data_IF_985265331268
#
_entry.id   IF_985265331268
#
_cell.length_a   1.000
_cell.length_b   1.000
_cell.length_c   1.000
_cell.angle_alpha   90.00
_cell.angle_beta   90.00
_cell.angle_gamma   90.00
#
_symmetry.space_group_name_H-M   'P 1'
#
loop_
_entity.id
_entity.type
_entity.pdbx_description
1 polymer ?
2 water ?
#
# COMPACT_ATOMS: atom_id res chain seq x y z
N UNK A 21 -14.26 32.14 13.27
CA UNK A 21 -15.30 31.65 12.37
C UNK A 21 -14.67 31.00 11.14
N UNK A 22 -14.07 31.80 10.28
CA UNK A 22 -13.39 31.29 9.09
C UNK A 22 -11.97 30.89 9.50
N UNK A 23 -11.58 29.63 9.31
CA UNK A 23 -10.29 29.17 9.83
C UNK A 23 -9.11 29.65 9.00
N UNK A 24 -7.97 29.75 9.66
CA UNK A 24 -6.72 30.06 8.98
C UNK A 24 -6.15 28.77 8.39
N UNK A 25 -5.66 28.85 7.16
CA UNK A 25 -5.30 27.64 6.42
C UNK A 25 -3.83 27.28 6.63
N UNK A 26 -3.55 25.99 6.53
CA UNK A 26 -2.23 25.43 6.83
C UNK A 26 -1.24 25.69 5.71
N UNK A 27 -0.15 24.91 5.67
CA UNK A 27 0.88 25.14 4.65
C UNK A 27 0.39 24.78 3.25
N UNK A 28 -0.08 23.55 2.98
CA UNK A 28 -0.50 23.26 1.60
C UNK A 28 -1.81 23.92 1.23
N UNK A 29 -2.68 24.19 2.19
CA UNK A 29 -4.02 24.67 1.90
C UNK A 29 -4.00 26.14 1.49
N UNK A 30 -4.69 26.45 0.39
CA UNK A 30 -4.89 27.83 -0.06
C UNK A 30 -6.38 28.04 -0.31
N UNK A 31 -7.16 26.96 -0.25
CA UNK A 31 -8.61 27.02 -0.36
C UNK A 31 -9.24 26.30 0.82
N UNK A 32 -10.39 26.80 1.27
CA UNK A 32 -11.17 26.10 2.27
C UNK A 32 -11.86 24.88 1.67
N UNK A 33 -12.34 24.99 0.43
CA UNK A 33 -13.09 23.89 -0.17
C UNK A 33 -12.87 23.87 -1.69
N UNK A 34 -12.69 22.67 -2.22
CA UNK A 34 -12.73 22.44 -3.66
C UNK A 34 -14.09 21.86 -4.00
N UNK A 35 -14.77 22.50 -4.94
CA UNK A 35 -16.09 22.06 -5.39
C UNK A 35 -15.88 21.16 -6.61
N UNK A 36 -16.06 19.86 -6.42
CA UNK A 36 -15.95 18.88 -7.49
C UNK A 36 -17.33 18.62 -8.07
N UNK A 37 -17.51 18.93 -9.36
CA UNK A 37 -18.80 18.80 -10.01
C UNK A 37 -18.60 18.29 -11.42
N UNK A 38 -19.67 17.68 -11.96
CA UNK A 38 -19.69 17.30 -13.37
C UNK A 38 -20.08 18.52 -14.20
N UNK A 39 -19.17 18.97 -15.06
CA UNK A 39 -19.43 20.17 -15.86
C UNK A 39 -20.56 19.96 -16.86
N UNK A 40 -20.87 18.71 -17.22
CA UNK A 40 -21.95 18.45 -18.16
C UNK A 40 -23.33 18.65 -17.55
N UNK A 41 -23.50 18.37 -16.25
CA UNK A 41 -24.82 18.44 -15.63
C UNK A 41 -24.90 19.57 -14.60
N UNK A 42 -24.24 19.43 -13.45
CA UNK A 42 -24.49 20.28 -12.29
C UNK A 42 -23.59 21.52 -12.24
N UNK A 43 -23.29 22.13 -13.38
CA UNK A 43 -22.51 23.36 -13.34
C UNK A 43 -23.28 24.49 -12.68
N UNK A 44 -24.57 24.60 -12.99
CA UNK A 44 -25.40 25.63 -12.35
C UNK A 44 -25.49 25.42 -10.85
N UNK A 45 -25.74 24.18 -10.43
CA UNK A 45 -25.82 23.88 -9.00
C UNK A 45 -24.52 24.19 -8.29
N UNK A 46 -23.38 23.89 -8.94
CA UNK A 46 -22.09 24.12 -8.30
C UNK A 46 -21.81 25.60 -8.13
N UNK A 47 -22.23 26.42 -9.09
CA UNK A 47 -22.11 27.87 -8.95
C UNK A 47 -22.94 28.37 -7.78
N UNK A 48 -24.15 27.83 -7.62
CA UNK A 48 -25.02 28.24 -6.52
C UNK A 48 -24.36 27.94 -5.17
N UNK A 49 -23.85 26.72 -5.00
CA UNK A 49 -23.15 26.37 -3.76
C UNK A 49 -21.90 27.24 -3.59
N UNK A 50 -21.17 27.46 -4.67
CA UNK A 50 -19.98 28.31 -4.61
C UNK A 50 -20.31 29.70 -4.09
N UNK A 51 -21.32 30.35 -4.70
CA UNK A 51 -21.68 31.70 -4.29
C UNK A 51 -22.15 31.73 -2.84
N UNK A 52 -22.78 30.65 -2.37
CA UNK A 52 -23.24 30.60 -0.99
C UNK A 52 -22.08 30.55 -0.02
N UNK A 53 -21.03 29.82 -0.36
CA UNK A 53 -19.90 29.66 0.55
C UNK A 53 -19.00 30.88 0.53
N UNK A 54 -18.65 31.35 -0.68
CA UNK A 54 -17.66 32.42 -0.79
C UNK A 54 -18.16 33.73 -0.18
N UNK A 55 -19.47 33.95 -0.17
CA UNK A 55 -20.00 35.16 0.47
C UNK A 55 -19.78 35.10 1.98
N UNK A 56 -19.96 33.93 2.58
CA UNK A 56 -19.79 33.78 4.03
C UNK A 56 -18.35 34.05 4.47
N UNK A 57 -17.39 34.05 3.55
CA UNK A 57 -16.01 34.34 3.86
C UNK A 57 -15.03 33.28 3.41
N UNK A 58 -15.49 32.06 3.16
CA UNK A 58 -14.58 30.99 2.75
C UNK A 58 -14.07 31.23 1.33
N UNK A 59 -12.84 30.78 1.09
CA UNK A 59 -12.20 30.84 -0.23
C UNK A 59 -12.26 29.47 -0.87
N UNK A 60 -12.86 29.38 -2.06
CA UNK A 60 -13.08 28.11 -2.72
C UNK A 60 -12.36 28.07 -4.06
N UNK A 61 -12.20 26.85 -4.57
CA UNK A 61 -11.64 26.58 -5.88
C UNK A 61 -12.74 26.04 -6.78
N UNK A 62 -13.01 26.73 -7.88
CA UNK A 62 -14.11 26.40 -8.78
C UNK A 62 -13.55 26.24 -10.19
N UNK A 63 -13.78 25.07 -10.79
CA UNK A 63 -13.13 24.71 -12.06
C UNK A 63 -13.39 25.75 -13.14
N UNK A 64 -14.68 26.05 -13.40
CA UNK A 64 -15.04 27.01 -14.44
C UNK A 64 -14.32 28.34 -14.28
N UNK A 65 -14.24 28.84 -13.04
CA UNK A 65 -13.66 30.15 -12.81
C UNK A 65 -12.14 30.09 -12.74
N UNK A 66 -11.61 29.11 -12.01
CA UNK A 66 -10.19 29.07 -11.64
C UNK A 66 -9.33 28.26 -12.62
N UNK A 67 -9.87 27.26 -13.30
CA UNK A 67 -9.09 26.45 -14.23
C UNK A 67 -9.10 27.11 -15.60
N UNK A 68 -7.90 27.43 -16.11
CA UNK A 68 -7.77 28.03 -17.42
C UNK A 68 -8.32 27.09 -18.48
N UNK A 69 -8.74 27.61 -19.64
CA UNK A 69 -9.45 26.75 -20.61
C UNK A 69 -8.66 25.52 -21.05
N UNK A 70 -7.34 25.62 -21.17
CA UNK A 70 -6.55 24.52 -21.64
C UNK A 70 -5.87 23.67 -20.59
N UNK A 71 -6.17 23.88 -19.30
CA UNK A 71 -5.46 23.23 -18.21
C UNK A 71 -6.40 22.50 -17.26
N UNK A 72 -7.54 22.02 -17.76
CA UNK A 72 -8.46 21.25 -16.94
C UNK A 72 -8.13 19.77 -16.96
N UNK A 73 -6.88 19.44 -16.66
CA UNK A 73 -6.43 18.06 -16.63
C UNK A 73 -6.54 17.50 -15.20
N UNK A 74 -6.34 16.18 -15.09
CA UNK A 74 -6.53 15.51 -13.80
C UNK A 74 -5.51 15.95 -12.77
N UNK A 75 -4.30 16.31 -13.20
CA UNK A 75 -3.25 16.70 -12.27
C UNK A 75 -3.48 18.10 -11.70
N UNK A 76 -4.01 19.01 -12.52
CA UNK A 76 -4.41 20.32 -12.02
C UNK A 76 -5.54 20.16 -11.01
N UNK A 77 -6.44 19.20 -11.25
CA UNK A 77 -7.50 18.91 -10.30
C UNK A 77 -6.91 18.42 -8.98
N UNK A 78 -6.00 17.46 -9.06
CA UNK A 78 -5.40 16.91 -7.84
C UNK A 78 -4.53 17.96 -7.15
N UNK A 79 -3.87 18.83 -7.92
CA UNK A 79 -3.19 19.97 -7.32
C UNK A 79 -4.17 20.85 -6.54
N UNK A 80 -5.39 21.00 -7.06
CA UNK A 80 -6.41 21.77 -6.34
C UNK A 80 -6.90 21.03 -5.11
N UNK A 81 -7.10 19.71 -5.23
CA UNK A 81 -7.53 18.91 -4.08
C UNK A 81 -6.47 18.93 -2.98
N UNK A 82 -5.19 18.87 -3.38
CA UNK A 82 -4.12 18.90 -2.39
C UNK A 82 -4.12 20.20 -1.59
N UNK A 83 -4.50 21.31 -2.22
CA UNK A 83 -4.52 22.62 -1.58
C UNK A 83 -5.87 22.97 -0.98
N UNK A 84 -6.82 22.05 -1.00
CA UNK A 84 -8.15 22.31 -0.45
C UNK A 84 -8.31 21.54 0.86
N UNK A 85 -8.67 22.27 1.91
CA UNK A 85 -8.93 21.66 3.21
C UNK A 85 -10.05 20.63 3.12
N UNK A 86 -11.18 21.02 2.54
CA UNK A 86 -12.29 20.12 2.30
C UNK A 86 -12.55 19.99 0.80
N UNK A 87 -13.16 18.88 0.42
CA UNK A 87 -13.61 18.65 -0.95
C UNK A 87 -15.11 18.43 -0.91
N UNK A 88 -15.86 19.27 -1.63
CA UNK A 88 -17.31 19.20 -1.69
C UNK A 88 -17.70 18.44 -2.95
N UNK A 89 -18.35 17.29 -2.78
CA UNK A 89 -18.82 16.47 -3.88
C UNK A 89 -20.27 16.78 -4.18
N UNK A 90 -20.55 17.22 -5.40
CA UNK A 90 -21.92 17.51 -5.85
C UNK A 90 -22.43 16.26 -6.55
N UNK A 91 -23.19 15.44 -5.83
CA UNK A 91 -23.60 14.12 -6.29
C UNK A 91 -25.10 14.16 -6.57
N UNK A 92 -25.44 14.10 -7.86
CA UNK A 92 -26.83 14.13 -8.33
C UNK A 92 -27.15 12.81 -9.03
N UNK A 93 -28.39 12.59 -9.48
CA UNK A 93 -28.63 11.41 -10.34
C UNK A 93 -27.81 11.43 -11.61
N UNK A 94 -27.61 12.61 -12.20
CA UNK A 94 -26.81 12.70 -13.43
C UNK A 94 -25.32 12.59 -13.14
N UNK A 95 -24.89 12.97 -11.94
CA UNK A 95 -23.46 12.89 -11.61
C UNK A 95 -22.96 11.46 -11.63
N UNK A 96 -23.83 10.49 -11.36
CA UNK A 96 -23.41 9.10 -11.35
C UNK A 96 -23.28 8.52 -12.76
N UNK A 97 -24.01 9.08 -13.73
CA UNK A 97 -23.99 8.56 -15.09
C UNK A 97 -22.84 9.12 -15.92
N UNK A 98 -22.16 10.15 -15.43
CA UNK A 98 -21.32 10.99 -16.28
C UNK A 98 -19.88 10.50 -16.41
N UNK A 99 -19.53 9.37 -15.80
CA UNK A 99 -18.16 8.87 -15.69
C UNK A 99 -17.33 9.75 -14.76
N UNK A 100 -17.80 10.98 -14.52
CA UNK A 100 -17.24 11.79 -13.45
C UNK A 100 -17.32 11.06 -12.11
N UNK A 101 -18.39 10.30 -11.90
CA UNK A 101 -18.51 9.45 -10.71
C UNK A 101 -17.48 8.33 -10.69
N UNK A 102 -16.96 7.94 -11.87
CA UNK A 102 -15.97 6.88 -11.98
C UNK A 102 -14.55 7.39 -12.14
N UNK A 103 -14.36 8.71 -12.11
CA UNK A 103 -13.04 9.28 -12.41
C UNK A 103 -12.69 10.39 -11.43
N UNK A 104 -13.13 11.62 -11.71
CA UNK A 104 -12.71 12.76 -10.91
C UNK A 104 -13.23 12.67 -9.48
N UNK A 105 -14.42 12.10 -9.29
CA UNK A 105 -14.96 11.99 -7.95
C UNK A 105 -14.16 11.02 -7.11
N UNK A 106 -13.73 9.89 -7.70
CA UNK A 106 -12.97 8.90 -6.94
C UNK A 106 -11.56 9.38 -6.62
N UNK A 107 -11.05 10.36 -7.36
CA UNK A 107 -9.74 10.92 -7.04
C UNK A 107 -9.76 11.62 -5.69
N UNK A 108 -10.90 12.20 -5.30
CA UNK A 108 -11.01 12.84 -4.00
C UNK A 108 -11.20 11.84 -2.87
N UNK A 109 -11.62 10.62 -3.18
CA UNK A 109 -11.87 9.62 -2.15
C UNK A 109 -10.56 8.94 -1.79
N UNK A 110 -10.31 8.80 -0.49
CA UNK A 110 -9.05 8.27 0.03
C UNK A 110 -9.27 6.88 0.62
N UNK A 111 -8.17 6.13 0.70
CA UNK A 111 -8.20 4.77 1.24
C UNK A 111 -8.54 4.78 2.73
N UNK A 112 -8.24 5.85 3.43
CA UNK A 112 -8.45 5.94 4.87
C UNK A 112 -9.84 6.49 5.17
N UNK A 113 -10.65 5.72 5.91
CA UNK A 113 -11.96 6.20 6.30
C UNK A 113 -11.85 7.43 7.20
N UNK A 114 -10.81 7.50 8.02
CA UNK A 114 -10.60 8.68 8.86
C UNK A 114 -10.35 9.92 8.02
N UNK A 115 -9.63 9.77 6.91
CA UNK A 115 -9.39 10.91 6.03
C UNK A 115 -10.67 11.36 5.34
N UNK A 116 -11.49 10.41 4.88
CA UNK A 116 -12.71 10.76 4.16
C UNK A 116 -13.74 11.42 5.09
N UNK A 117 -13.77 11.03 6.36
CA UNK A 117 -14.71 11.65 7.28
C UNK A 117 -14.34 13.10 7.58
N UNK A 118 -13.05 13.43 7.50
CA UNK A 118 -12.62 14.79 7.82
C UNK A 118 -12.71 15.68 6.58
N UNK A 119 -12.21 15.21 5.45
CA UNK A 119 -12.05 15.99 4.22
C UNK A 119 -13.33 16.05 3.39
N UNK A 120 -13.94 14.90 3.11
CA UNK A 120 -15.03 14.85 2.14
C UNK A 120 -16.30 15.49 2.69
N UNK A 121 -16.99 16.22 1.84
CA UNK A 121 -18.30 16.79 2.14
C UNK A 121 -19.25 16.38 1.02
N UNK A 122 -19.89 15.21 1.11
CA UNK A 122 -20.80 14.76 0.03
C UNK A 122 -22.12 15.53 0.08
N UNK A 123 -22.44 16.20 -1.02
CA UNK A 123 -23.67 16.97 -1.16
C UNK A 123 -24.59 16.21 -2.09
N UNK A 124 -25.68 15.68 -1.54
CA UNK A 124 -26.60 14.83 -2.30
C UNK A 124 -27.75 15.66 -2.84
N UNK A 125 -28.03 15.51 -4.13
CA UNK A 125 -29.08 16.25 -4.82
C UNK A 125 -30.08 15.28 -5.43
N UNK A 126 -31.34 15.72 -5.52
CA UNK A 126 -32.37 14.93 -6.14
C UNK A 126 -32.80 13.70 -5.38
N UNK A 127 -32.38 13.56 -4.12
CA UNK A 127 -32.80 12.43 -3.32
C UNK A 127 -32.18 11.12 -3.77
N UNK A 128 -30.88 11.12 -4.05
CA UNK A 128 -30.21 9.87 -4.39
C UNK A 128 -30.08 8.97 -3.17
N UNK A 129 -29.99 9.57 -1.98
CA UNK A 129 -29.89 8.87 -0.71
C UNK A 129 -28.56 8.13 -0.56
N UNK A 130 -28.17 7.85 0.68
CA UNK A 130 -26.83 7.36 0.97
C UNK A 130 -26.64 5.95 0.41
N UNK A 131 -27.69 5.12 0.46
CA UNK A 131 -27.55 3.72 0.04
C UNK A 131 -27.23 3.61 -1.44
N UNK A 132 -27.73 4.53 -2.27
CA UNK A 132 -27.41 4.51 -3.70
C UNK A 132 -25.93 4.75 -3.97
N UNK A 133 -25.21 5.35 -3.02
CA UNK A 133 -23.84 5.78 -3.28
C UNK A 133 -22.89 4.59 -3.30
N UNK A 134 -21.71 4.76 -3.89
CA UNK A 134 -20.69 3.70 -3.88
C UNK A 134 -20.29 3.34 -2.47
N UNK A 135 -19.70 2.16 -2.28
CA UNK A 135 -19.33 1.70 -0.92
C UNK A 135 -18.51 2.72 -0.14
N UNK A 136 -17.48 3.35 -0.74
CA UNK A 136 -16.65 4.26 0.08
C UNK A 136 -17.40 5.45 0.64
N UNK A 137 -18.41 5.96 -0.08
CA UNK A 137 -19.11 7.17 0.37
C UNK A 137 -20.22 6.88 1.37
N UNK A 138 -20.72 5.64 1.42
CA UNK A 138 -21.89 5.36 2.26
C UNK A 138 -21.67 5.66 3.73
N UNK A 139 -20.59 5.18 4.40
CA UNK A 139 -20.51 5.37 5.85
C UNK A 139 -19.93 6.71 6.26
N UNK A 140 -19.99 7.71 5.39
CA UNK A 140 -19.33 8.99 5.62
C UNK A 140 -20.24 10.04 6.25
N UNK A 141 -21.51 9.72 6.49
CA UNK A 141 -22.49 10.68 6.98
C UNK A 141 -22.54 11.91 6.08
N UNK A 142 -23.29 11.81 4.99
CA UNK A 142 -23.33 12.86 3.97
C UNK A 142 -24.35 13.93 4.34
N UNK A 143 -24.59 14.87 3.42
CA UNK A 143 -25.61 15.91 3.63
C UNK A 143 -26.72 15.77 2.60
N UNK A 150 -33.14 26.28 1.17
CA UNK A 150 -31.83 26.85 1.50
C UNK A 150 -31.12 25.97 2.53
N UNK A 151 -30.83 24.73 2.12
CA UNK A 151 -30.06 23.82 2.96
C UNK A 151 -28.57 24.10 2.93
N UNK A 152 -28.15 25.18 2.27
CA UNK A 152 -26.73 25.47 2.07
C UNK A 152 -26.01 25.84 3.36
N UNK A 153 -26.73 26.06 4.46
CA UNK A 153 -26.05 26.34 5.73
C UNK A 153 -25.32 25.12 6.25
N UNK A 154 -25.82 23.91 5.96
CA UNK A 154 -25.23 22.70 6.52
C UNK A 154 -23.84 22.41 5.96
N UNK A 155 -23.60 22.74 4.69
CA UNK A 155 -22.30 22.45 4.11
C UNK A 155 -21.24 23.42 4.66
N UNK A 156 -21.64 24.66 4.95
CA UNK A 156 -20.72 25.60 5.60
C UNK A 156 -20.32 25.07 6.96
N UNK A 157 -21.25 24.40 7.65
CA UNK A 157 -20.96 23.82 8.96
C UNK A 157 -19.84 22.79 8.88
N UNK A 158 -19.79 22.03 7.78
CA UNK A 158 -18.78 21.00 7.63
C UNK A 158 -17.42 21.56 7.22
N UNK A 159 -17.40 22.72 6.57
CA UNK A 159 -16.15 23.33 6.14
C UNK A 159 -15.38 23.88 7.34
N UNK A 160 -16.08 24.29 8.40
CA UNK A 160 -15.43 24.91 9.54
C UNK A 160 -14.68 23.87 10.37
N UNK A 161 -13.47 24.21 10.78
CA UNK A 161 -12.63 23.31 11.58
C UNK A 161 -12.75 23.62 13.07
N UNK A 171 -2.62 9.81 8.50
CA UNK A 171 -3.53 8.66 8.43
C UNK A 171 -3.11 7.69 7.34
N UNK A 172 -2.99 6.41 7.69
CA UNK A 172 -2.46 5.38 6.79
C UNK A 172 -3.59 4.48 6.32
N UNK A 173 -3.72 4.34 5.00
CA UNK A 173 -4.61 3.36 4.41
C UNK A 173 -3.95 2.00 4.32
N UNK A 174 -4.61 1.09 3.62
CA UNK A 174 -4.07 -0.25 3.45
C UNK A 174 -2.84 -0.20 2.55
N UNK A 175 -1.74 -0.82 3.03
CA UNK A 175 -0.47 -0.85 2.31
C UNK A 175 -0.28 -2.13 1.50
N UNK A 176 -1.12 -3.14 1.72
CA UNK A 176 -0.86 -4.47 1.18
C UNK A 176 -0.69 -4.45 -0.34
N UNK A 177 -1.66 -3.87 -1.05
CA UNK A 177 -1.68 -4.02 -2.51
C UNK A 177 -0.56 -3.25 -3.17
N UNK A 178 -0.27 -2.04 -2.70
CA UNK A 178 0.84 -1.29 -3.26
C UNK A 178 2.16 -1.99 -3.03
N UNK A 179 2.39 -2.46 -1.79
CA UNK A 179 3.61 -3.19 -1.49
C UNK A 179 3.72 -4.46 -2.33
N UNK A 180 2.64 -5.27 -2.35
CA UNK A 180 2.70 -6.58 -2.99
C UNK A 180 2.86 -6.47 -4.50
N UNK A 181 2.02 -5.67 -5.16
CA UNK A 181 2.12 -5.54 -6.61
C UNK A 181 3.44 -4.88 -7.01
N UNK A 182 3.90 -3.90 -6.22
CA UNK A 182 5.19 -3.28 -6.51
C UNK A 182 6.35 -4.22 -6.32
N UNK A 183 6.28 -5.09 -5.32
CA UNK A 183 7.34 -6.07 -5.10
C UNK A 183 7.30 -7.16 -6.15
N UNK A 184 6.09 -7.53 -6.58
CA UNK A 184 5.90 -8.51 -7.66
C UNK A 184 6.48 -7.99 -8.97
N UNK A 185 5.84 -6.99 -9.59
CA UNK A 185 6.26 -6.54 -10.92
C UNK A 185 7.62 -5.86 -10.92
N UNK A 186 8.04 -5.29 -9.79
CA UNK A 186 9.34 -4.64 -9.76
C UNK A 186 10.51 -5.57 -9.51
N UNK A 187 10.26 -6.83 -9.15
CA UNK A 187 11.35 -7.69 -8.70
C UNK A 187 11.03 -9.17 -8.87
N UNK A 188 10.04 -9.67 -8.11
CA UNK A 188 9.78 -11.11 -8.07
C UNK A 188 9.41 -11.63 -9.46
N UNK A 189 8.51 -10.94 -10.16
CA UNK A 189 8.11 -11.35 -11.50
C UNK A 189 9.30 -11.40 -12.47
N UNK A 190 10.36 -10.63 -12.19
CA UNK A 190 11.52 -10.59 -13.08
C UNK A 190 12.45 -11.77 -12.82
N UNK A 191 12.73 -12.07 -11.54
CA UNK A 191 13.81 -12.99 -11.21
C UNK A 191 13.30 -14.41 -10.95
N UNK A 192 12.10 -14.55 -10.39
CA UNK A 192 11.62 -15.88 -9.99
C UNK A 192 11.39 -16.85 -11.15
N UNK A 193 10.82 -16.46 -12.31
CA UNK A 193 10.46 -17.48 -13.32
C UNK A 193 11.56 -18.45 -13.70
N UNK A 194 12.80 -18.00 -13.81
CA UNK A 194 13.91 -18.89 -14.17
C UNK A 194 14.92 -19.07 -13.05
N UNK A 195 14.61 -18.62 -11.83
CA UNK A 195 15.58 -18.70 -10.74
C UNK A 195 15.88 -20.14 -10.35
N UNK A 196 14.87 -21.01 -10.38
CA UNK A 196 15.09 -22.41 -10.03
C UNK A 196 16.13 -23.07 -10.93
N UNK A 197 16.19 -22.66 -12.20
CA UNK A 197 17.25 -23.14 -13.08
C UNK A 197 18.61 -22.63 -12.62
N UNK A 198 18.69 -21.34 -12.27
CA UNK A 198 19.96 -20.78 -11.81
C UNK A 198 20.44 -21.48 -10.55
N UNK A 199 19.52 -21.78 -9.63
CA UNK A 199 19.88 -22.42 -8.37
C UNK A 199 20.40 -23.83 -8.60
N UNK A 200 19.70 -24.59 -9.45
CA UNK A 200 20.13 -25.96 -9.72
C UNK A 200 21.50 -26.00 -10.39
N UNK A 201 21.80 -25.01 -11.23
CA UNK A 201 23.14 -24.96 -11.83
C UNK A 201 24.19 -24.69 -10.77
N UNK A 202 23.92 -23.74 -9.87
CA UNK A 202 24.86 -23.47 -8.78
C UNK A 202 24.98 -24.69 -7.87
N UNK A 203 23.84 -25.30 -7.53
CA UNK A 203 23.85 -26.48 -6.68
C UNK A 203 24.64 -27.61 -7.29
N UNK A 204 24.52 -27.78 -8.62
CA UNK A 204 25.18 -28.89 -9.30
C UNK A 204 26.70 -28.77 -9.22
N UNK A 205 27.23 -27.58 -9.49
CA UNK A 205 28.67 -27.41 -9.64
C UNK A 205 29.32 -27.04 -8.32
N UNK A 206 28.56 -27.11 -7.23
CA UNK A 206 29.09 -26.85 -5.90
C UNK A 206 28.88 -28.02 -4.94
N UNK A 207 28.43 -29.16 -5.45
CA UNK A 207 28.24 -30.37 -4.64
C UNK A 207 27.24 -30.14 -3.51
N UNK A 208 26.21 -29.35 -3.78
CA UNK A 208 25.13 -29.12 -2.84
C UNK A 208 23.93 -30.01 -3.12
N UNK A 209 24.11 -31.06 -3.93
CA UNK A 209 23.00 -31.93 -4.29
C UNK A 209 22.43 -32.61 -3.05
N UNK A 210 21.11 -32.52 -2.89
CA UNK A 210 20.44 -33.05 -1.72
C UNK A 210 20.55 -32.19 -0.48
N UNK A 211 21.37 -31.15 -0.50
CA UNK A 211 21.56 -30.27 0.64
C UNK A 211 21.18 -28.83 0.31
N UNK A 212 20.31 -28.62 -0.67
CA UNK A 212 19.94 -27.28 -1.11
C UNK A 212 18.63 -27.33 -1.87
N UNK A 213 17.69 -26.48 -1.48
CA UNK A 213 16.43 -26.34 -2.18
C UNK A 213 16.59 -25.46 -3.41
N UNK A 214 15.68 -25.63 -4.36
CA UNK A 214 15.64 -24.80 -5.55
C UNK A 214 15.12 -23.39 -5.27
N UNK A 215 14.37 -23.20 -4.20
CA UNK A 215 13.61 -21.98 -4.02
C UNK A 215 14.45 -20.86 -3.41
N UNK A 216 13.98 -19.64 -3.61
CA UNK A 216 14.54 -18.46 -2.95
C UNK A 216 13.77 -18.23 -1.66
N UNK A 217 14.47 -18.28 -0.53
CA UNK A 217 13.84 -18.11 0.77
C UNK A 217 13.79 -16.62 1.12
N UNK A 218 12.58 -16.11 1.35
CA UNK A 218 12.35 -14.71 1.61
C UNK A 218 11.99 -14.55 3.08
N UNK A 219 12.78 -13.78 3.81
CA UNK A 219 12.69 -13.72 5.27
C UNK A 219 11.81 -12.56 5.69
N UNK A 220 10.86 -12.85 6.59
CA UNK A 220 9.80 -11.92 7.00
C UNK A 220 9.79 -11.90 8.53
N UNK A 221 10.69 -11.15 9.15
CA UNK A 221 10.64 -11.00 10.61
C UNK A 221 9.39 -10.25 11.04
N UNK A 222 8.78 -10.71 12.13
CA UNK A 222 7.51 -10.14 12.57
C UNK A 222 7.64 -8.66 12.91
N UNK A 223 8.80 -8.25 13.41
CA UNK A 223 8.98 -6.83 13.72
C UNK A 223 9.13 -5.98 12.47
N UNK A 224 9.30 -6.61 11.31
CA UNK A 224 9.56 -5.99 10.01
C UNK A 224 10.92 -5.31 9.95
N UNK A 225 11.76 -5.46 10.97
CA UNK A 225 13.12 -4.93 10.92
C UNK A 225 13.97 -5.81 10.01
N UNK A 226 14.48 -5.23 8.94
CA UNK A 226 15.38 -5.92 8.04
C UNK A 226 16.82 -5.53 8.38
N UNK A 227 17.70 -6.53 8.40
CA UNK A 227 19.11 -6.33 8.63
C UNK A 227 19.84 -6.34 7.28
N UNK A 228 21.11 -5.89 7.30
CA UNK A 228 21.86 -5.82 6.06
C UNK A 228 22.05 -7.19 5.43
N UNK A 229 22.16 -8.23 6.26
CA UNK A 229 22.32 -9.60 5.79
C UNK A 229 21.63 -10.53 6.77
N UNK A 230 20.98 -11.58 6.26
CA UNK A 230 20.35 -12.55 7.16
C UNK A 230 21.41 -13.24 7.99
N UNK A 231 22.65 -13.29 7.51
CA UNK A 231 23.77 -13.83 8.28
C UNK A 231 24.10 -13.00 9.51
N UNK A 232 23.60 -11.77 9.60
CA UNK A 232 23.76 -10.98 10.81
C UNK A 232 22.97 -11.52 11.99
N UNK A 233 22.12 -12.53 11.76
CA UNK A 233 21.36 -13.13 12.84
C UNK A 233 22.14 -14.20 13.60
N UNK A 234 23.19 -14.76 12.99
CA UNK A 234 23.98 -15.79 13.64
C UNK A 234 25.30 -15.96 12.91
N UNK A 235 26.39 -16.05 13.69
CA UNK A 235 27.70 -16.31 13.12
C UNK A 235 27.80 -17.70 12.50
N UNK A 236 26.83 -18.58 12.76
CA UNK A 236 26.80 -19.90 12.15
C UNK A 236 26.19 -19.90 10.77
N UNK A 237 25.71 -18.76 10.29
CA UNK A 237 25.21 -18.60 8.92
C UNK A 237 26.34 -17.97 8.11
N UNK A 238 26.82 -18.69 7.08
CA UNK A 238 28.04 -18.31 6.38
C UNK A 238 27.74 -17.89 4.94
N UNK A 239 28.30 -16.75 4.54
CA UNK A 239 28.26 -16.34 3.15
C UNK A 239 29.00 -17.37 2.28
N UNK A 240 28.36 -17.78 1.18
CA UNK A 240 28.92 -18.79 0.29
C UNK A 240 28.94 -18.34 -1.17
N UNK A 241 28.86 -17.04 -1.42
CA UNK A 241 28.83 -16.57 -2.79
C UNK A 241 27.48 -16.04 -3.18
N UNK A 242 27.16 -16.11 -4.47
CA UNK A 242 25.93 -15.53 -4.97
C UNK A 242 25.53 -16.18 -6.29
N UNK A 243 24.29 -15.85 -6.72
CA UNK A 243 23.72 -16.23 -8.01
C UNK A 243 23.85 -15.09 -8.98
N UNK A 244 24.29 -15.33 -10.23
CA UNK A 244 24.38 -14.27 -11.23
C UNK A 244 23.03 -13.66 -11.60
N UNK A 259 22.01 -9.91 -8.31
CA UNK A 259 22.76 -10.97 -7.66
C UNK A 259 22.11 -11.38 -6.33
N UNK A 260 21.71 -12.65 -6.24
CA UNK A 260 21.12 -13.20 -5.02
C UNK A 260 22.17 -14.00 -4.26
N UNK A 261 22.16 -13.87 -2.94
CA UNK A 261 23.23 -14.38 -2.10
C UNK A 261 22.97 -15.81 -1.65
N UNK A 262 24.03 -16.61 -1.57
CA UNK A 262 23.97 -17.98 -1.10
C UNK A 262 24.57 -18.06 0.29
N UNK A 263 23.87 -18.73 1.19
CA UNK A 263 24.35 -18.94 2.54
C UNK A 263 24.41 -20.42 2.84
N UNK A 264 25.14 -20.77 3.91
CA UNK A 264 25.21 -22.12 4.42
C UNK A 264 24.73 -22.13 5.87
N UNK A 265 24.22 -23.29 6.29
CA UNK A 265 23.71 -23.45 7.64
C UNK A 265 23.89 -24.92 8.04
N UNK A 266 24.29 -25.14 9.29
CA UNK A 266 24.64 -26.46 9.79
C UNK A 266 23.53 -26.99 10.71
N UNK A 267 23.09 -28.22 10.46
CA UNK A 267 22.05 -28.83 11.28
C UNK A 267 22.70 -29.55 12.46
N UNK A 268 21.97 -30.45 13.11
CA UNK A 268 22.51 -31.10 14.31
C UNK A 268 23.60 -32.12 13.98
N UNK A 269 23.55 -32.72 12.79
CA UNK A 269 24.51 -33.74 12.40
C UNK A 269 25.77 -33.18 11.76
N UNK A 270 25.94 -31.86 11.78
CA UNK A 270 27.06 -31.26 11.08
C UNK A 270 26.88 -31.13 9.58
N UNK A 271 25.76 -31.59 9.04
CA UNK A 271 25.50 -31.46 7.61
C UNK A 271 25.22 -30.00 7.26
N UNK A 272 25.98 -29.49 6.28
CA UNK A 272 25.76 -28.14 5.79
C UNK A 272 24.63 -28.14 4.78
N UNK A 273 23.71 -27.18 4.93
CA UNK A 273 22.61 -26.98 4.00
C UNK A 273 22.74 -25.59 3.40
N UNK A 274 22.55 -25.50 2.09
CA UNK A 274 22.74 -24.26 1.34
C UNK A 274 21.39 -23.70 0.90
N UNK A 275 21.32 -22.37 0.83
CA UNK A 275 20.09 -21.73 0.41
C UNK A 275 20.40 -20.35 -0.15
N UNK A 276 19.64 -19.96 -1.16
CA UNK A 276 19.56 -18.56 -1.54
C UNK A 276 18.53 -17.87 -0.68
N UNK A 277 18.90 -16.77 -0.06
CA UNK A 277 18.03 -16.12 0.90
C UNK A 277 18.27 -14.62 0.97
N UNK A 278 17.21 -13.90 1.33
CA UNK A 278 17.28 -12.46 1.54
C UNK A 278 16.04 -12.02 2.29
N UNK A 279 16.11 -10.82 2.85
CA UNK A 279 14.93 -10.21 3.46
C UNK A 279 13.98 -9.73 2.37
N UNK A 280 12.70 -9.70 2.70
CA UNK A 280 11.71 -8.96 1.93
C UNK A 280 11.88 -7.49 2.31
N UNK A 281 12.61 -6.73 1.49
CA UNK A 281 13.05 -5.40 1.90
C UNK A 281 11.91 -4.41 2.11
N UNK A 282 10.78 -4.63 1.42
CA UNK A 282 9.70 -3.64 1.48
C UNK A 282 9.07 -3.58 2.87
N UNK A 283 9.12 -4.67 3.65
CA UNK A 283 8.47 -4.65 4.95
C UNK A 283 9.15 -3.70 5.93
N UNK A 284 10.42 -3.36 5.68
CA UNK A 284 11.14 -2.44 6.56
C UNK A 284 10.44 -1.08 6.63
N UNK A 285 9.69 -0.73 5.58
CA UNK A 285 8.94 0.52 5.57
C UNK A 285 7.94 0.58 6.72
N UNK A 286 7.29 -0.55 7.02
CA UNK A 286 6.33 -0.57 8.12
C UNK A 286 7.02 -0.37 9.48
N UNK A 287 8.24 -0.92 9.63
CA UNK A 287 9.01 -0.64 10.84
C UNK A 287 9.34 0.84 10.94
N UNK A 288 9.75 1.46 9.83
CA UNK A 288 10.06 2.88 9.87
C UNK A 288 8.82 3.71 10.17
N UNK A 289 7.67 3.33 9.60
CA UNK A 289 6.43 4.07 9.86
C UNK A 289 6.01 3.97 11.32
N UNK A 290 6.15 2.78 11.93
CA UNK A 290 5.84 2.61 13.34
C UNK A 290 6.74 3.48 14.20
N UNK A 291 8.04 3.47 13.92
CA UNK A 291 9.00 4.24 14.71
C UNK A 291 8.84 5.74 14.51
N UNK A 292 8.17 6.18 13.46
CA UNK A 292 7.99 7.61 13.21
C UNK A 292 6.80 8.12 13.99
N UNK A 293 7.03 9.14 14.82
CA UNK A 293 5.94 9.69 15.62
C UNK A 293 4.92 10.43 14.78
N UNK A 294 5.36 11.02 13.66
CA UNK A 294 4.44 11.73 12.77
C UNK A 294 3.51 10.76 12.03
N UNK A 295 3.99 9.55 11.74
CA UNK A 295 3.24 8.60 10.93
C UNK A 295 2.19 7.89 11.78
N UNK A 296 0.97 7.78 11.24
CA UNK A 296 -0.11 7.15 11.95
C UNK A 296 -0.14 5.64 11.82
N UNK A 297 0.90 4.98 12.32
CA UNK A 297 0.96 3.52 12.35
C UNK A 297 1.59 3.08 13.66
N UNK A 298 0.90 2.23 14.38
CA UNK A 298 1.38 1.71 15.65
C UNK A 298 1.53 0.20 15.54
N UNK A 299 1.94 -0.43 16.65
CA UNK A 299 2.37 -1.82 16.61
C UNK A 299 1.28 -2.74 16.09
N UNK A 300 0.05 -2.57 16.59
CA UNK A 300 -1.01 -3.48 16.20
C UNK A 300 -1.30 -3.39 14.70
N UNK A 301 -1.30 -2.16 14.16
CA UNK A 301 -1.50 -2.00 12.73
C UNK A 301 -0.31 -2.50 11.93
N UNK A 302 0.89 -2.40 12.50
CA UNK A 302 2.06 -2.96 11.82
C UNK A 302 1.88 -4.45 11.57
N UNK A 303 1.33 -5.17 12.55
CA UNK A 303 1.08 -6.60 12.38
C UNK A 303 -0.04 -6.85 11.38
N UNK A 304 -1.13 -6.08 11.47
CA UNK A 304 -2.27 -6.27 10.57
C UNK A 304 -1.88 -5.96 9.14
N UNK A 305 -1.24 -4.80 8.91
CA UNK A 305 -0.78 -4.43 7.58
C UNK A 305 0.16 -5.48 7.00
N UNK A 306 1.08 -5.99 7.83
CA UNK A 306 2.08 -6.93 7.31
C UNK A 306 1.49 -8.29 7.00
N UNK A 307 0.40 -8.69 7.68
CA UNK A 307 -0.26 -9.95 7.33
C UNK A 307 -1.16 -9.80 6.11
N UNK A 308 -1.75 -8.63 5.91
CA UNK A 308 -2.45 -8.35 4.66
C UNK A 308 -1.48 -8.35 3.49
N UNK A 309 -0.32 -7.70 3.66
CA UNK A 309 0.72 -7.76 2.64
C UNK A 309 1.13 -9.20 2.38
N UNK A 310 1.38 -9.96 3.45
CA UNK A 310 1.79 -11.35 3.32
C UNK A 310 0.75 -12.16 2.56
N UNK A 311 -0.53 -11.94 2.86
CA UNK A 311 -1.60 -12.66 2.18
C UNK A 311 -1.73 -12.23 0.72
N UNK A 312 -1.61 -10.93 0.45
CA UNK A 312 -1.78 -10.45 -0.92
C UNK A 312 -0.64 -10.91 -1.81
N UNK A 313 0.59 -10.89 -1.29
CA UNK A 313 1.73 -11.38 -2.07
C UNK A 313 1.56 -12.86 -2.41
N UNK A 314 1.02 -13.64 -1.46
CA UNK A 314 0.87 -15.07 -1.73
C UNK A 314 -0.25 -15.35 -2.73
N UNK A 315 -1.29 -14.52 -2.76
CA UNK A 315 -2.32 -14.67 -3.77
C UNK A 315 -1.78 -14.41 -5.17
N UNK A 316 -0.94 -13.38 -5.30
CA UNK A 316 -0.38 -13.04 -6.60
C UNK A 316 0.59 -14.12 -7.08
N UNK A 317 1.49 -14.56 -6.19
CA UNK A 317 2.49 -15.55 -6.57
C UNK A 317 1.85 -16.88 -6.95
N UNK A 318 0.87 -17.34 -6.16
CA UNK A 318 0.23 -18.62 -6.47
C UNK A 318 -0.71 -18.52 -7.67
N UNK A 319 -1.13 -17.32 -8.04
CA UNK A 319 -1.90 -17.14 -9.26
C UNK A 319 -1.01 -17.28 -10.50
N UNK A 320 0.26 -16.91 -10.39
CA UNK A 320 1.18 -16.92 -11.52
C UNK A 320 1.88 -18.26 -11.59
N UNK A 321 1.64 -19.08 -12.61
CA UNK A 321 2.21 -20.45 -12.61
C UNK A 321 3.72 -20.49 -12.71
N UNK A 322 4.35 -19.50 -13.33
CA UNK A 322 5.81 -19.47 -13.45
C UNK A 322 6.49 -18.83 -12.25
N UNK A 323 5.73 -18.35 -11.26
CA UNK A 323 6.30 -17.78 -10.03
C UNK A 323 5.96 -18.58 -8.78
N UNK A 324 4.83 -19.27 -8.74
CA UNK A 324 4.52 -20.09 -7.58
C UNK A 324 5.48 -21.26 -7.48
N UNK A 325 5.73 -21.70 -6.26
CA UNK A 325 6.72 -22.73 -5.94
C UNK A 325 8.14 -22.33 -6.32
N UNK A 326 8.38 -21.05 -6.60
CA UNK A 326 9.74 -20.58 -6.88
C UNK A 326 10.38 -19.88 -5.69
N UNK A 327 9.59 -19.46 -4.71
CA UNK A 327 10.13 -18.84 -3.52
C UNK A 327 9.39 -19.38 -2.30
N UNK A 328 10.02 -19.24 -1.14
CA UNK A 328 9.40 -19.63 0.12
C UNK A 328 9.54 -18.47 1.10
N UNK A 329 8.40 -17.92 1.50
CA UNK A 329 8.39 -16.83 2.49
C UNK A 329 8.53 -17.43 3.87
N UNK A 330 9.53 -16.96 4.62
CA UNK A 330 9.84 -17.47 5.95
C UNK A 330 9.44 -16.40 6.96
N UNK A 331 8.24 -16.52 7.53
CA UNK A 331 7.81 -15.65 8.60
C UNK A 331 8.27 -16.22 9.95
N UNK A 332 8.81 -15.36 10.80
CA UNK A 332 9.35 -15.83 12.08
C UNK A 332 9.34 -14.68 13.08
N UNK A 333 9.23 -15.05 14.35
CA UNK A 333 9.38 -14.09 15.46
C UNK A 333 10.86 -13.83 15.68
N UNK A 334 11.31 -12.62 15.35
CA UNK A 334 12.71 -12.26 15.52
C UNK A 334 12.95 -11.80 16.96
N UNK A 335 12.93 -12.77 17.86
CA UNK A 335 13.05 -12.50 19.29
C UNK A 335 14.23 -13.23 19.95
N UNK A 336 14.95 -14.08 19.24
CA UNK A 336 15.96 -14.95 19.86
C UNK A 336 17.37 -14.52 19.49
N UNK A 337 18.27 -14.62 20.47
CA UNK A 337 19.67 -14.25 20.29
C UNK A 337 20.61 -15.44 20.18
N UNK A 338 20.19 -16.63 20.61
CA UNK A 338 21.06 -17.80 20.55
C UNK A 338 21.53 -18.05 19.12
N UNK A 339 22.78 -18.49 19.00
CA UNK A 339 23.35 -18.80 17.69
C UNK A 339 22.70 -20.00 17.03
N UNK A 340 21.94 -20.81 17.79
CA UNK A 340 21.29 -21.98 17.24
C UNK A 340 19.90 -21.69 16.69
N UNK A 341 19.29 -20.58 17.10
CA UNK A 341 17.87 -20.37 16.84
C UNK A 341 17.60 -20.19 15.34
N UNK A 342 18.24 -19.20 14.73
CA UNK A 342 17.99 -18.93 13.31
C UNK A 342 18.52 -20.05 12.43
N UNK A 343 19.73 -20.57 12.67
CA UNK A 343 20.16 -21.76 11.91
C UNK A 343 19.19 -22.93 11.96
N UNK A 344 18.62 -23.23 13.14
CA UNK A 344 17.70 -24.36 13.23
C UNK A 344 16.39 -24.09 12.49
N UNK A 345 15.94 -22.84 12.47
CA UNK A 345 14.74 -22.51 11.74
C UNK A 345 14.94 -22.70 10.24
N UNK A 346 16.07 -22.23 9.71
CA UNK A 346 16.31 -22.30 8.28
C UNK A 346 16.51 -23.75 7.83
N UNK A 347 17.28 -24.54 8.61
CA UNK A 347 17.45 -25.96 8.29
C UNK A 347 16.11 -26.68 8.24
N UNK A 348 15.20 -26.32 9.15
CA UNK A 348 13.87 -26.91 9.11
C UNK A 348 13.15 -26.55 7.81
N UNK A 349 13.25 -25.29 7.38
CA UNK A 349 12.56 -24.88 6.16
C UNK A 349 13.20 -25.50 4.92
N UNK A 350 14.53 -25.58 4.88
CA UNK A 350 15.21 -26.18 3.73
C UNK A 350 14.83 -27.63 3.57
N UNK A 351 14.81 -28.38 4.68
CA UNK A 351 14.44 -29.80 4.62
C UNK A 351 12.99 -29.98 4.22
N UNK A 352 12.11 -29.10 4.69
CA UNK A 352 10.70 -29.17 4.31
C UNK A 352 10.52 -28.97 2.81
N UNK A 353 11.27 -28.03 2.23
CA UNK A 353 11.13 -27.77 0.81
C UNK A 353 11.75 -28.88 -0.03
N UNK A 354 12.81 -29.53 0.46
CA UNK A 354 13.39 -30.65 -0.27
C UNK A 354 12.44 -31.83 -0.34
N UNK A 355 11.62 -32.03 0.70
CA UNK A 355 10.60 -33.06 0.66
C UNK A 355 9.62 -32.82 -0.49
N UNK A 356 9.13 -31.58 -0.60
CA UNK A 356 8.13 -31.27 -1.62
C UNK A 356 8.71 -31.37 -3.02
N UNK A 357 9.99 -31.07 -3.19
CA UNK A 357 10.67 -31.16 -4.47
C UNK A 357 11.19 -32.57 -4.75
N UNK A 358 10.70 -33.58 -4.05
CA UNK A 358 11.15 -34.94 -4.24
C UNK A 358 10.04 -35.84 -4.77
#
# INVERSE_FOLDING_TARGET
SEKNGAHSFLSDTPVTSLTMSVPVLRHPHVYHAFISYCADADTSHARTILDSVESRGFTCCFAERDFLPGECTSDVVVDAIHCSKNVILVISPASLQSEWSKFEMLMAVDDSHQRNNVCLVPVLLGGVKVDDLPPPLRPLTCIELMDDFRNTDDIIQAISKPEDTWESLLPVGNLAHGFAWGYYYGYLKIILPDLDKTVRQWRRVNNAEGRMSEKLFLFFPQSCRCRDSIADESSLIKHRGHLPIITKDRAGIIERQYKNTIYSVTDDNGEDYFFAGEYIGVIHTMFEMEQNATTGLQTREKYVQSMRFYLTLKRILDTDPECSKKCKIVFYKDVNNSSDAMPRLICNEIKNQLRKESSDDTTVCMTPFNSPFPSISSPDFARCSLKSSSSTNMVKSEPNIYREESGKTKSVERG
#
